data_IF_533475015333
#
_entry.id   IF_533475015333
#
_cell.length_a   1.000
_cell.length_b   1.000
_cell.length_c   1.000
_cell.angle_alpha   90.00
_cell.angle_beta   90.00
_cell.angle_gamma   90.00
#
_symmetry.space_group_name_H-M   'P 1'
#
loop_
_entity.id
_entity.type
_entity.pdbx_description
1 polymer ?
#
# COMPACT_ATOMS: atom_id res chain seq x y z
N UNK A 1 44.09 1.48 51.33
CA UNK A 1 42.89 1.77 51.27
C UNK A 1 42.50 1.57 49.60
N UNK A 2 42.31 1.04 49.24
CA UNK A 2 42.10 0.64 47.56
C UNK A 2 40.76 0.41 47.65
N UNK A 3 39.92 1.31 46.73
CA UNK A 3 39.21 1.47 46.34
C UNK A 3 38.54 0.90 45.10
N UNK A 4 37.61 0.17 44.41
CA UNK A 4 37.32 -0.57 43.66
C UNK A 4 36.18 -0.11 42.73
N UNK A 5 36.58 0.42 41.42
CA UNK A 5 36.09 0.99 40.50
C UNK A 5 34.94 0.04 39.90
N UNK A 6 33.24 -0.12 39.93
CA UNK A 6 32.60 -0.92 39.22
C UNK A 6 32.76 -0.51 37.96
N UNK A 7 32.74 -1.67 36.71
CA UNK A 7 32.79 -0.99 35.06
C UNK A 7 31.50 -1.53 35.54
N UNK A 8 30.50 -0.54 34.73
CA UNK A 8 29.18 -0.84 34.19
C UNK A 8 29.20 -1.46 32.93
N UNK A 9 29.14 -2.28 32.83
CA UNK A 9 28.42 -2.96 31.60
C UNK A 9 27.40 -2.80 30.98
N UNK A 10 27.05 -1.87 30.14
CA UNK A 10 25.77 -1.48 29.16
C UNK A 10 25.89 -0.87 27.54
N UNK A 11 25.73 -2.13 27.04
CA UNK A 11 27.00 -2.00 25.72
C UNK A 11 26.40 -3.32 24.66
N UNK A 12 25.94 -4.21 24.85
CA UNK A 12 25.63 -5.79 24.38
C UNK A 12 24.50 -5.83 23.76
N UNK A 13 23.77 -4.81 23.95
CA UNK A 13 22.03 -5.78 23.50
C UNK A 13 21.48 -5.06 22.50
N UNK A 14 21.69 -3.61 22.24
CA UNK A 14 21.29 -2.72 20.85
C UNK A 14 22.05 -2.81 19.73
N UNK A 15 23.54 -3.64 19.47
CA UNK A 15 23.77 -3.94 18.18
C UNK A 15 23.45 -5.01 17.54
N UNK A 16 22.54 -6.10 18.39
CA UNK A 16 22.44 -7.11 17.73
C UNK A 16 20.42 -7.35 16.91
N UNK A 17 19.73 -6.19 17.21
CA UNK A 17 18.72 -5.98 16.20
C UNK A 17 19.01 -5.15 15.21
N UNK A 18 20.21 -4.29 15.06
CA UNK A 18 20.46 -3.36 13.71
C UNK A 18 21.35 -4.21 12.96
N UNK A 19 21.48 -5.38 13.40
CA UNK A 19 22.86 -5.79 12.44
C UNK A 19 21.40 -7.51 11.80
N UNK A 20 20.10 -7.54 12.03
CA UNK A 20 19.23 -8.52 12.00
C UNK A 20 18.65 -7.30 10.87
N UNK A 21 18.26 -6.49 11.23
CA UNK A 21 17.49 -5.48 9.42
C UNK A 21 18.56 -5.05 8.33
N UNK A 22 20.23 -4.92 8.79
CA UNK A 22 20.61 -5.10 7.69
C UNK A 22 20.88 -6.13 7.70
N UNK A 23 20.89 -7.23 7.71
CA UNK A 23 21.06 -8.75 6.47
C UNK A 23 19.54 -9.11 5.80
N UNK A 24 18.31 -8.69 6.24
CA UNK A 24 17.33 -8.25 5.26
C UNK A 24 17.25 -7.36 4.31
N UNK A 25 18.31 -6.17 4.78
CA UNK A 25 18.11 -5.54 3.47
C UNK A 25 19.40 -5.43 2.20
N UNK A 26 19.94 -6.32 2.80
CA UNK A 26 21.54 -6.78 1.88
C UNK A 26 21.42 -8.16 1.41
N UNK A 27 20.05 -8.77 1.07
CA UNK A 27 20.20 -10.62 0.58
C UNK A 27 18.91 -10.39 -0.95
N UNK A 28 19.29 -8.89 -1.03
CA UNK A 28 18.58 -9.08 -2.77
C UNK A 28 19.86 -8.08 -3.12
N UNK A 29 20.31 -9.80 -4.55
CA UNK A 29 20.84 -9.48 -5.49
C UNK A 29 20.93 -8.01 -6.36
N UNK A 30 21.38 -6.64 -6.76
CA UNK A 30 21.14 -5.63 -7.10
C UNK A 30 21.06 -6.25 -8.88
N UNK A 31 20.75 -7.00 -9.18
CA UNK A 31 20.53 -7.06 -10.94
C UNK A 31 19.11 -7.04 -11.46
N UNK A 32 19.03 -5.73 -12.06
CA UNK A 32 18.32 -5.01 -13.28
C UNK A 32 16.75 -5.64 -11.92
N UNK A 33 16.70 -4.62 -11.26
CA UNK A 33 14.99 -4.17 -10.69
C UNK A 33 14.57 -3.13 -11.52
N UNK A 34 13.68 -4.20 -12.97
CA UNK A 34 12.63 -3.76 -13.50
C UNK A 34 11.80 -3.40 -12.51
N UNK A 35 11.36 -2.58 -11.94
CA UNK A 35 9.71 -2.29 -11.49
C UNK A 35 9.00 -2.05 -12.02
N UNK A 36 8.35 -2.54 -12.40
CA UNK A 36 7.20 -3.04 -13.39
C UNK A 36 6.03 -3.55 -12.60
N UNK A 37 4.95 -2.45 -12.45
CA UNK A 37 3.66 -2.51 -12.19
C UNK A 37 2.10 -2.76 -13.06
N UNK A 38 1.13 -2.50 -12.36
CA UNK A 38 0.08 -2.95 -12.72
C UNK A 38 -0.46 -2.32 -14.20
N UNK A 39 -0.80 -2.90 -15.43
CA UNK A 39 -1.07 -2.53 -17.05
C UNK A 39 -2.21 -2.00 -15.98
N UNK A 40 -2.97 -2.27 -15.52
CA UNK A 40 -4.71 -1.53 -15.07
C UNK A 40 -4.33 0.04 -14.41
N UNK A 41 -2.81 0.49 -14.75
CA UNK A 41 -2.72 1.60 -14.35
C UNK A 41 -2.49 2.45 -15.40
N UNK A 42 -1.96 2.08 -16.61
CA UNK A 42 -1.39 2.79 -17.27
C UNK A 42 -2.50 3.87 -18.06
N UNK A 43 -4.31 3.60 -18.10
CA UNK A 43 -4.52 4.45 -18.93
C UNK A 43 -5.76 5.20 -17.47
N UNK A 44 -5.11 5.61 -16.23
CA UNK A 44 -5.31 6.70 -15.58
C UNK A 44 -4.18 7.09 -14.55
N UNK A 45 -4.52 6.97 -13.35
CA UNK A 45 -3.71 7.99 -12.16
C UNK A 45 -2.73 6.86 -11.34
N UNK A 46 -2.69 5.51 -12.28
CA UNK A 46 -2.08 4.26 -11.79
C UNK A 46 -3.42 3.38 -10.87
N UNK A 47 -2.60 2.62 -10.30
CA UNK A 47 -2.63 1.42 -9.27
C UNK A 47 -3.07 1.83 -8.01
N UNK A 48 -4.17 1.92 -7.30
CA UNK A 48 -4.36 2.42 -5.82
C UNK A 48 -3.18 1.46 -4.77
N UNK A 49 -2.43 2.17 -3.92
CA UNK A 49 -1.67 1.47 -3.06
C UNK A 49 -1.96 0.92 -2.09
N UNK A 50 -1.89 -0.22 -1.77
CA UNK A 50 -2.00 -1.12 -0.40
C UNK A 50 -1.23 -0.54 0.79
N UNK A 51 -2.01 0.04 1.85
CA UNK A 51 -1.16 0.75 2.94
C UNK A 51 -1.32 -0.09 4.10
N UNK A 52 -2.64 -1.57 4.10
CA UNK A 52 -2.59 -2.03 5.06
C UNK A 52 -1.42 -2.21 5.38
N UNK A 53 -1.30 -2.92 7.41
CA UNK A 53 -0.06 -3.34 8.18
C UNK A 53 -0.36 -4.75 7.59
N UNK A 54 0.80 -5.79 7.82
CA UNK A 54 1.02 -7.16 7.42
C UNK A 54 -0.22 -7.89 8.26
N UNK A 55 -0.35 -7.56 9.30
CA UNK A 55 -1.59 -8.10 9.92
C UNK A 55 -2.57 -7.88 9.43
N UNK A 56 -3.09 -6.97 8.99
CA UNK A 56 -4.14 -6.87 8.21
C UNK A 56 -4.35 -6.75 6.84
N UNK A 57 -3.39 -7.03 5.71
CA UNK A 57 -3.55 -7.33 4.74
C UNK A 57 -3.01 -8.96 4.99
N UNK A 58 -2.67 -9.86 5.85
CA UNK A 58 -2.55 -11.37 5.87
C UNK A 58 -4.51 -11.81 6.32
N UNK A 59 -5.25 -10.74 6.75
CA UNK A 59 -6.61 -10.90 6.76
C UNK A 59 -7.59 -10.86 5.92
N UNK A 60 -6.54 -10.00 4.90
CA UNK A 60 -7.72 -9.94 3.20
C UNK A 60 -7.91 -8.16 3.52
N UNK A 61 -7.44 -7.73 4.57
CA UNK A 61 -7.64 -6.33 4.89
C UNK A 61 -8.63 -6.32 5.66
N UNK A 62 -9.02 -7.36 6.16
CA UNK A 62 -11.04 -6.97 7.03
C UNK A 62 -10.14 -6.52 8.95
N UNK A 63 -9.22 -6.43 9.06
CA UNK A 63 -8.71 -5.62 10.22
C UNK A 63 -8.61 -4.69 9.61
N UNK A 64 -7.93 -4.04 8.75
CA UNK A 64 -7.38 -2.64 8.57
C UNK A 64 -8.08 -1.44 9.19
N UNK A 65 -9.54 -1.55 9.30
CA UNK A 65 -10.18 -0.19 9.99
C UNK A 65 -10.12 -0.74 11.29
N UNK A 66 -9.59 -1.49 12.22
CA UNK A 66 -9.59 -1.95 13.44
C UNK A 66 -8.39 -1.57 13.95
N UNK A 67 -7.15 -1.78 13.06
CA UNK A 67 -6.13 -2.16 12.92
C UNK A 67 -5.08 -0.57 13.17
N UNK A 68 -5.00 0.04 14.41
CA UNK A 68 -3.96 1.20 14.74
C UNK A 68 -3.02 1.21 13.59
N UNK A 69 -2.12 0.44 13.44
CA UNK A 69 -1.03 0.69 12.43
C UNK A 69 -1.29 0.35 10.81
N UNK A 70 -2.49 0.42 10.76
CA UNK A 70 -3.01 0.56 8.99
C UNK A 70 -3.84 1.70 9.11
N UNK A 71 -3.42 2.92 8.26
CA UNK A 71 -3.87 4.51 8.30
C UNK A 71 -5.17 4.43 7.25
N UNK A 72 -6.22 3.55 7.81
CA UNK A 72 -7.30 3.79 7.54
C UNK A 72 -8.55 4.15 8.36
N UNK A 73 -8.56 4.28 9.23
CA UNK A 73 -9.41 4.38 10.10
C UNK A 73 -8.75 5.31 11.40
N UNK A 74 -8.91 6.12 11.57
CA UNK A 74 -8.08 7.25 12.49
C UNK A 74 -8.79 6.85 13.75
N UNK A 75 -9.69 6.21 14.24
CA UNK A 75 -10.71 5.90 15.50
C UNK A 75 -9.98 4.36 16.31
N UNK A 76 -9.43 4.11 15.44
CA UNK A 76 -8.41 2.63 15.58
C UNK A 76 -7.43 3.25 17.03
N UNK A 77 -6.50 4.35 16.49
CA UNK A 77 -5.51 4.94 17.10
C UNK A 77 -5.70 4.94 18.26
N UNK A 78 -7.17 4.98 18.92
CA UNK A 78 -7.51 5.40 20.39
C UNK A 78 -7.41 3.74 21.08
N UNK A 79 -7.00 2.91 20.59
CA UNK A 79 -6.41 1.54 21.34
C UNK A 79 -5.10 1.30 21.08
N UNK A 80 -4.16 2.12 20.75
CA UNK A 80 -2.75 2.26 20.83
C UNK A 80 -2.26 2.27 22.35
N UNK A 81 -1.88 1.23 22.69
CA UNK A 81 -1.34 1.27 24.46
C UNK A 81 -0.14 1.93 25.25
N UNK A 82 0.61 2.14 23.65
CA UNK A 82 2.25 2.76 24.06
C UNK A 82 2.87 3.37 22.45
N UNK A 83 3.57 3.90 22.50
CA UNK A 83 4.10 4.32 21.31
C UNK A 83 4.95 3.23 20.24
N UNK A 84 4.45 3.63 19.23
CA UNK A 84 4.38 2.14 18.78
C UNK A 84 4.97 2.56 16.84
N UNK A 85 6.48 2.33 16.48
CA UNK A 85 6.79 2.56 14.89
C UNK A 85 6.77 1.33 14.36
N UNK A 86 5.76 0.98 13.02
CA UNK A 86 5.80 0.23 12.13
C UNK A 86 6.15 0.32 10.99
N UNK A 87 7.27 -0.84 10.11
CA UNK A 87 7.63 -0.70 8.77
C UNK A 87 7.14 -1.58 8.11
N UNK A 88 6.58 -1.81 6.76
CA UNK A 88 6.33 -3.09 5.53
C UNK A 88 6.76 -2.80 4.93
N UNK A 89 7.22 -4.12 4.00
CA UNK A 89 7.89 -4.02 2.92
C UNK A 89 7.23 -4.99 2.37
N UNK A 90 7.17 -5.43 1.01
CA UNK A 90 6.42 -6.54 0.13
C UNK A 90 7.12 -6.68 -0.90
N UNK A 91 6.98 -7.99 -1.53
CA UNK A 91 8.33 -8.47 -2.43
C UNK A 91 6.98 -8.88 -3.71
N UNK A 92 6.83 -8.54 -4.76
CA UNK A 92 5.81 -9.03 -5.68
C UNK A 92 6.82 -9.75 -6.80
N UNK A 93 5.74 -11.15 -7.27
CA UNK A 93 5.95 -11.83 -8.31
C UNK A 93 4.72 -11.94 -9.25
N UNK A 94 4.98 -11.12 -10.59
CA UNK A 94 3.62 -11.11 -11.45
C UNK A 94 3.72 -11.56 -12.53
N UNK A 95 3.05 -12.33 -13.32
CA UNK A 95 2.57 -13.09 -14.37
C UNK A 95 1.30 -11.85 -15.06
N UNK A 96 1.48 -11.32 -15.88
CA UNK A 96 0.56 -11.05 -16.87
C UNK A 96 0.26 -11.39 -18.39
N UNK A 97 -1.37 -11.85 -18.68
CA UNK A 97 -1.24 -12.19 -19.67
C UNK A 97 -2.20 -11.06 -20.34
N UNK A 98 -1.49 -11.00 -21.99
CA UNK A 98 -3.03 -9.97 -22.47
C UNK A 98 -2.45 -10.90 -23.99
N UNK A 99 -3.57 -11.26 -24.43
CA UNK A 99 -4.44 -12.18 -25.80
C UNK A 99 -3.04 -13.14 -25.87
N UNK A 100 -2.90 -13.88 -24.66
CA UNK A 100 -2.07 -15.04 -24.86
C UNK A 100 -0.50 -14.50 -24.86
N UNK A 101 0.18 -13.60 -25.10
CA UNK A 101 1.06 -13.08 -24.49
C UNK A 101 1.39 -12.85 -22.97
N UNK A 102 2.38 -13.41 -22.42
CA UNK A 102 2.93 -13.47 -20.80
C UNK A 102 4.30 -12.59 -20.78
N UNK A 103 3.97 -12.20 -20.14
CA UNK A 103 5.03 -10.91 -18.94
C UNK A 103 5.00 -11.43 -17.48
N UNK A 104 6.76 -12.01 -16.95
CA UNK A 104 6.47 -11.79 -15.61
C UNK A 104 7.59 -10.58 -14.98
N UNK A 105 6.91 -10.32 -13.93
CA UNK A 105 7.68 -9.01 -13.53
C UNK A 105 7.83 -9.29 -12.13
N UNK A 106 9.08 -9.09 -11.50
CA UNK A 106 8.92 -8.53 -9.69
C UNK A 106 9.33 -7.10 -9.26
N UNK A 107 8.75 -6.95 -8.36
CA UNK A 107 8.81 -5.66 -7.52
C UNK A 107 8.87 -5.91 -5.77
N UNK A 108 9.61 -4.76 -5.76
CA UNK A 108 10.14 -4.90 -3.87
C UNK A 108 9.76 -2.96 -3.64
N UNK A 109 8.68 -3.00 -2.62
CA UNK A 109 8.25 -2.21 -2.53
C UNK A 109 8.37 -1.77 -0.54
N UNK A 110 8.07 -0.17 -0.15
CA UNK A 110 7.68 0.19 1.06
C UNK A 110 6.72 0.99 1.32
N UNK A 111 5.68 -0.07 1.44
CA UNK A 111 3.94 0.71 1.38
C UNK A 111 3.62 1.32 2.28
N UNK A 112 4.61 1.29 3.67
CA UNK A 112 4.00 1.69 5.05
C UNK A 112 5.04 1.97 5.83
N UNK A 113 4.73 2.89 6.41
CA UNK A 113 6.15 3.52 7.84
C UNK A 113 4.90 4.32 8.48
N UNK A 114 4.28 3.78 9.74
CA UNK A 114 3.64 4.34 10.32
C UNK A 114 4.10 4.95 11.81
N UNK A 115 4.13 6.08 12.70
CA UNK A 115 4.14 6.00 13.75
C UNK A 115 3.37 6.33 14.86
N UNK A 116 2.75 5.58 15.80
CA UNK A 116 1.44 5.33 16.52
C UNK A 116 1.99 5.63 18.30
N UNK A 117 1.01 6.65 18.84
CA UNK A 117 1.06 6.92 20.29
C UNK A 117 0.78 7.36 21.08
N UNK A 118 0.30 7.29 22.15
CA UNK A 118 -0.98 7.63 23.17
C UNK A 118 -0.24 8.62 23.84
N UNK A 119 -0.43 10.49 23.68
CA UNK A 119 -0.19 11.61 24.27
C UNK A 119 -0.63 11.58 25.63
N UNK A 120 -2.04 11.55 25.47
CA UNK A 120 -3.06 11.58 26.87
C UNK A 120 -3.76 10.33 26.90
N UNK A 121 -4.19 10.36 28.49
CA UNK A 121 -5.14 9.05 28.31
C UNK A 121 -6.50 9.04 27.42
N UNK A 122 -6.84 9.94 27.06
CA UNK A 122 -8.04 9.98 25.64
C UNK A 122 -7.20 10.20 24.38
N UNK A 123 -5.95 10.48 24.19
CA UNK A 123 -5.60 10.99 23.25
C UNK A 123 -4.68 10.51 22.51
N UNK A 124 -4.67 9.65 21.42
CA UNK A 124 -3.63 9.36 20.55
C UNK A 124 -3.93 9.83 19.15
N UNK A 125 -2.23 10.16 18.82
CA UNK A 125 -1.48 10.62 17.89
C UNK A 125 -1.12 9.71 16.76
N UNK A 126 -1.08 9.72 15.47
CA UNK A 126 -0.26 9.35 14.53
C UNK A 126 0.46 9.65 13.42
N UNK A 127 1.82 9.59 13.12
CA UNK A 127 2.64 10.25 11.81
C UNK A 127 2.75 8.96 10.77
N UNK A 128 2.39 9.05 9.89
CA UNK A 128 2.77 8.04 8.65
C UNK A 128 2.97 8.25 7.40
N UNK A 129 3.61 7.70 6.67
CA UNK A 129 3.89 7.44 5.12
C UNK A 129 3.37 6.05 4.38
N UNK A 130 2.39 6.45 3.45
CA UNK A 130 1.85 5.35 2.83
C UNK A 130 1.70 5.63 0.94
N UNK A 131 1.46 4.47 0.26
CA UNK A 131 1.61 4.71 -1.32
C UNK A 131 0.17 5.01 -1.75
N UNK A 132 -0.33 5.82 -2.16
CA UNK A 132 -1.48 6.40 -2.39
C UNK A 132 -1.83 5.55 -3.63
N UNK A 133 -1.22 6.30 -4.87
CA UNK A 133 -1.04 5.61 -5.93
C UNK A 133 0.58 5.12 -6.61
N UNK A 134 0.45 4.07 -7.29
CA UNK A 134 1.64 3.77 -7.98
C UNK A 134 1.52 3.66 -9.13
N UNK A 135 2.52 4.45 -10.60
CA UNK A 135 2.40 4.60 -11.55
C UNK A 135 3.71 3.59 -12.14
N UNK A 136 3.94 2.94 -11.47
CA UNK A 136 5.09 2.11 -12.12
C UNK A 136 4.68 0.82 -13.05
N UNK A 137 5.07 1.19 -14.31
CA UNK A 137 4.27 0.22 -15.63
C UNK A 137 5.36 0.95 -16.64
N UNK A 138 5.53 -0.31 -17.77
CA UNK A 138 6.53 -0.48 -18.67
C UNK A 138 5.53 -1.25 -20.11
N UNK A 139 5.58 -0.40 -21.23
CA UNK A 139 5.04 -1.39 -22.60
C UNK A 139 6.11 -0.91 -23.78
N UNK A 140 6.06 -2.49 -23.87
CA UNK A 140 6.98 -2.64 -24.85
C UNK A 140 6.10 -2.88 -26.26
N UNK A 141 6.03 -1.93 -27.30
CA UNK A 141 5.58 -2.37 -28.62
C UNK A 141 6.20 -2.65 -29.78
N UNK A 142 6.21 -3.48 -30.82
CA UNK A 142 7.10 -3.83 -32.10
C UNK A 142 5.71 -3.20 -33.13
N UNK A 143 6.09 -2.31 -33.69
CA UNK A 143 6.15 -1.71 -35.19
C UNK A 143 6.41 -1.39 -36.32
N UNK A 144 5.87 -1.18 -37.48
CA UNK A 144 7.07 -1.00 -38.73
C UNK A 144 6.26 0.66 -39.12
N UNK A 145 7.11 1.28 -39.67
CA UNK A 145 6.87 2.41 -39.96
C UNK A 145 7.60 2.52 -41.89
N UNK A 146 6.69 3.75 -42.85
CA UNK A 146 7.82 3.97 -43.92
C UNK A 146 8.49 4.84 -43.99
N UNK A 147 9.93 4.89 -44.24
CA UNK A 147 10.54 5.88 -43.72
C UNK A 147 11.34 5.82 -45.59
N UNK A 148 11.83 7.21 -45.95
CA UNK A 148 12.50 7.00 -47.33
C UNK A 148 11.90 5.95 -48.38
N UNK A 149 10.44 5.47 -48.06
CA UNK A 149 10.37 4.82 -49.03
C UNK A 149 10.41 3.14 -48.90
N UNK A 150 11.04 2.93 -47.69
CA UNK A 150 11.52 1.81 -47.05
C UNK A 150 10.62 1.20 -45.88
N UNK A 151 9.80 0.17 -45.61
CA UNK A 151 9.57 0.02 -44.03
C UNK A 151 10.21 -0.45 -43.07
N UNK A 152 10.51 0.21 -42.38
CA UNK A 152 11.13 -0.02 -40.94
C UNK A 152 10.73 -0.34 -40.03
N UNK A 153 11.45 -1.51 -39.02
CA UNK A 153 10.40 -2.06 -38.20
C UNK A 153 11.30 -1.32 -36.90
N UNK A 154 10.47 -1.06 -35.76
CA UNK A 154 10.43 0.08 -34.27
C UNK A 154 10.31 -1.05 -33.33
N UNK A 155 10.82 -0.95 -32.26
CA UNK A 155 10.38 -1.13 -30.93
C UNK A 155 10.09 0.36 -30.16
N UNK A 156 8.81 0.60 -29.60
CA UNK A 156 8.70 1.49 -28.78
C UNK A 156 8.50 0.99 -27.55
N UNK A 157 9.19 1.58 -26.75
CA UNK A 157 9.34 1.05 -25.08
C UNK A 157 9.21 2.47 -24.20
N UNK A 158 7.43 2.69 -23.51
CA UNK A 158 7.15 3.21 -22.72
C UNK A 158 7.55 2.93 -20.91
N UNK A 159 7.80 4.04 -20.52
CA UNK A 159 8.02 3.42 -19.26
C UNK A 159 7.54 4.59 -18.25
N UNK A 160 6.76 4.14 -17.03
CA UNK A 160 6.72 5.24 -15.99
C UNK A 160 6.94 4.73 -15.05
N UNK A 161 7.72 5.67 -14.19
CA UNK A 161 8.17 4.98 -12.54
C UNK A 161 8.56 5.91 -11.49
N UNK A 162 7.46 5.65 -10.54
CA UNK A 162 7.49 6.60 -9.05
C UNK A 162 5.71 6.31 -8.93
N UNK A 163 5.66 7.37 -7.58
CA UNK A 163 4.28 6.88 -7.09
C UNK A 163 3.81 8.23 -6.22
N UNK A 164 2.52 8.64 -6.00
CA UNK A 164 2.02 9.33 -5.12
C UNK A 164 2.05 8.83 -3.98
N UNK A 165 3.16 9.20 -2.50
CA UNK A 165 2.46 9.20 -1.60
C UNK A 165 1.81 9.79 -0.84
N UNK A 166 1.41 9.28 0.28
CA UNK A 166 0.34 10.10 1.10
C UNK A 166 0.71 10.15 2.49
N UNK A 167 1.24 11.12 3.18
CA UNK A 167 1.66 11.84 4.29
C UNK A 167 0.52 12.13 4.96
N UNK A 168 1.01 11.02 6.39
CA UNK A 168 -0.58 11.31 7.18
C UNK A 168 -0.26 11.96 8.41
N UNK A 169 -1.24 12.72 9.40
CA UNK A 169 -0.93 13.31 10.72
C UNK A 169 -2.64 13.19 10.79
N UNK A 170 -2.44 11.97 12.02
CA UNK A 170 -4.06 11.54 12.62
C UNK A 170 -3.90 11.86 14.15
N UNK A 171 -5.31 11.89 14.45
CA UNK A 171 -5.30 12.12 15.50
C UNK A 171 -6.75 11.09 16.07
N UNK A 172 -6.93 10.57 17.12
CA UNK A 172 -7.83 9.87 18.00
C UNK A 172 -8.62 10.18 19.08
N UNK A 173 -9.60 10.34 19.69
CA UNK A 173 -9.95 10.67 21.05
C UNK A 173 -10.99 9.23 21.84
N UNK A 174 -10.43 8.37 22.89
CA UNK A 174 -11.62 8.15 23.23
C UNK A 174 -12.61 8.58 24.22
N UNK A 175 -13.74 8.93 23.90
CA UNK A 175 -15.23 9.52 24.56
C UNK A 175 -15.67 8.91 25.44
N UNK A 176 -15.96 7.95 25.39
CA UNK A 176 -16.38 6.66 26.21
C UNK A 176 -15.78 5.56 26.19
N UNK A 177 -16.04 4.68 26.95
CA UNK A 177 -15.46 3.13 26.90
C UNK A 177 -15.74 2.60 25.23
N UNK A 178 -16.76 2.76 25.15
CA UNK A 178 -17.42 2.32 23.92
C UNK A 178 -17.41 2.95 22.25
N UNK A 179 -17.01 4.34 22.55
CA UNK A 179 -16.91 5.60 21.60
C UNK A 179 -15.74 5.77 21.07
N UNK A 180 -14.71 5.95 20.24
CA UNK A 180 -13.43 6.30 19.83
C UNK A 180 -14.27 7.46 18.51
N UNK A 181 -13.61 8.59 18.40
CA UNK A 181 -13.50 9.09 17.43
C UNK A 181 -12.10 9.65 16.78
N UNK A 182 -11.90 9.99 15.20
CA UNK A 182 -10.52 10.37 14.57
C UNK A 182 -10.90 11.09 13.83
N UNK A 183 -9.74 11.90 13.62
CA UNK A 183 -9.35 12.23 11.98
C UNK A 183 -8.18 12.41 11.53
N UNK A 184 -7.97 12.82 10.48
CA UNK A 184 -6.63 12.55 9.56
C UNK A 184 -6.77 13.82 8.62
N UNK A 185 -5.27 14.33 8.97
CA UNK A 185 -4.76 15.59 7.53
C UNK A 185 -4.12 14.42 6.67
N UNK A 186 -4.24 14.56 5.25
CA UNK A 186 -3.54 13.99 4.87
C UNK A 186 -2.80 15.03 3.27
N UNK A 187 -0.94 14.83 3.04
CA UNK A 187 -0.32 16.08 2.11
C UNK A 187 0.24 14.67 1.52
N UNK A 188 -0.50 14.73 0.06
CA UNK A 188 -0.28 14.03 -1.25
C UNK A 188 0.61 14.62 -1.96
N UNK A 189 2.01 13.85 -2.03
CA UNK A 189 3.15 14.02 -2.81
C UNK A 189 3.66 12.95 -3.33
N UNK A 190 4.67 13.22 -4.93
CA UNK A 190 5.24 12.57 -5.37
C UNK A 190 6.07 12.64 -6.72
N UNK A 191 6.43 11.88 -7.45
CA UNK A 191 7.02 12.08 -9.02
C UNK A 191 6.92 10.91 -9.33
N UNK A 192 6.74 10.76 -10.58
CA UNK A 192 6.93 10.08 -11.92
C UNK A 192 7.52 10.36 -13.17
N UNK A 193 8.77 9.28 -13.54
CA UNK A 193 9.60 9.49 -14.68
C UNK A 193 9.03 9.14 -15.58
N UNK A 194 8.73 9.55 -16.90
CA UNK A 194 7.96 9.47 -17.78
C UNK A 194 8.87 9.04 -19.24
N UNK A 195 9.41 7.85 -19.38
CA UNK A 195 10.37 7.64 -20.66
C UNK A 195 9.86 7.17 -21.92
N UNK A 196 9.60 7.55 -22.57
CA UNK A 196 9.20 7.24 -24.50
C UNK A 196 10.61 7.16 -25.10
N UNK A 197 11.06 5.55 -25.44
CA UNK A 197 12.18 5.57 -26.54
C UNK A 197 11.66 4.76 -27.67
N UNK A 198 11.99 5.13 -28.72
CA UNK A 198 12.19 4.27 -30.09
C UNK A 198 13.14 3.83 -30.56
N UNK A 199 13.08 3.01 -31.00
CA UNK A 199 14.87 2.09 -31.50
C UNK A 199 13.88 1.62 -32.38
N UNK A 200 14.84 2.00 -33.85
CA UNK A 200 14.85 0.95 -35.09
C UNK A 200 15.84 -0.46 -34.91
N UNK A 201 15.22 -1.08 -35.95
CA UNK A 201 16.10 -2.61 -36.34
C UNK A 201 16.96 -1.99 -36.90
N UNK A 202 17.54 -1.25 -38.20
CA UNK A 202 18.50 -0.72 -38.58
C UNK A 202 19.36 0.34 -37.94
N UNK A 203 20.28 0.02 -37.84
CA UNK A 203 21.50 0.89 -36.85
C UNK A 203 21.42 2.11 -37.44
N UNK A 204 21.33 2.28 -38.52
CA UNK A 204 21.50 3.58 -39.56
C UNK A 204 20.54 5.00 -38.61
N UNK A 205 19.57 4.38 -37.98
CA UNK A 205 18.78 5.16 -37.77
C UNK A 205 18.63 5.43 -35.99
N UNK A 206 19.05 6.75 -35.72
CA UNK A 206 19.40 6.97 -34.56
C UNK A 206 18.19 6.67 -33.28
N UNK A 207 18.69 6.44 -31.91
CA UNK A 207 16.87 5.67 -31.30
C UNK A 207 16.75 7.45 -30.40
N UNK A 208 15.21 7.64 -30.92
CA UNK A 208 14.85 8.87 -29.95
C UNK A 208 14.42 8.44 -28.57
N UNK A 209 14.84 9.06 -27.70
CA UNK A 209 14.41 9.27 -26.07
C UNK A 209 13.93 10.46 -25.79
N UNK A 210 12.66 10.44 -25.36
CA UNK A 210 12.12 11.74 -24.88
C UNK A 210 11.51 11.34 -23.20
N UNK A 211 12.21 12.47 -22.23
CA UNK A 211 11.69 12.08 -20.77
C UNK A 211 10.89 13.12 -20.24
N UNK A 212 10.02 13.00 -19.46
CA UNK A 212 9.36 13.80 -18.58
C UNK A 212 9.43 13.54 -17.04
N UNK A 213 9.40 14.12 -16.73
CA UNK A 213 9.62 14.41 -14.80
C UNK A 213 8.07 15.01 -14.73
N UNK A 214 7.18 14.30 -14.42
CA UNK A 214 5.58 14.58 -13.32
C UNK A 214 5.75 14.74 -11.94
N UNK A 215 5.39 16.12 -11.37
CA UNK A 215 5.42 16.08 -9.82
C UNK A 215 3.64 16.40 -9.56
N UNK A 216 3.45 15.24 -8.63
CA UNK A 216 2.18 15.54 -8.24
C UNK A 216 1.90 16.18 -6.08
N UNK A 217 0.88 17.31 -6.47
CA UNK A 217 0.59 17.59 -4.94
C UNK A 217 -0.73 18.02 -4.79
N UNK A 218 -1.45 17.21 -3.35
CA UNK A 218 -2.50 17.19 -3.05
C UNK A 218 -2.75 17.53 -1.46
N UNK A 219 -3.47 17.90 -0.95
CA UNK A 219 -4.39 17.30 0.28
C UNK A 219 -5.27 16.96 0.27
N UNK A 220 -5.71 16.05 1.30
CA UNK A 220 -7.11 15.65 2.01
C UNK A 220 -7.30 15.70 3.85
N UNK A 221 -8.59 15.18 3.85
CA UNK A 221 -8.82 15.35 5.04
C UNK A 221 -9.86 13.71 5.21
N UNK A 222 -9.59 13.50 6.66
CA UNK A 222 -10.22 11.61 6.68
C UNK A 222 -11.50 11.84 8.45
N UNK A 223 -12.14 11.06 8.62
CA UNK A 223 -12.47 11.14 9.94
C UNK A 223 -13.24 9.92 9.67
N UNK A 224 -13.23 9.52 10.95
CA UNK A 224 -13.98 7.78 11.19
C UNK A 224 -14.84 7.67 12.55
N UNK A 225 -15.74 6.96 12.93
CA UNK A 225 -15.99 6.24 14.29
C UNK A 225 -15.85 4.80 14.84
N UNK A 226 -15.53 4.56 16.03
CA UNK A 226 -15.47 3.16 16.38
C UNK A 226 -16.25 3.01 17.60
N UNK A 227 -17.00 1.84 17.42
CA UNK A 227 -18.34 1.88 18.76
C UNK A 227 -17.88 0.20 18.59
N UNK A 228 -17.91 0.21 20.31
CA UNK A 228 -17.98 -1.49 20.58
C UNK A 228 -19.53 -1.52 20.76
N UNK A 229 -20.35 -1.92 20.23
CA UNK A 229 -21.51 -2.30 19.97
C UNK A 229 -21.72 -2.98 21.57
N UNK A 230 -21.23 -4.26 21.55
CA UNK A 230 -21.47 -5.80 22.68
C UNK A 230 -19.91 -6.31 22.89
N UNK A 231 -20.16 -6.60 23.72
CA UNK A 231 -18.72 -7.58 24.04
C UNK A 231 -18.14 -8.31 23.03
N UNK A 232 -16.90 -7.83 22.89
CA UNK A 232 -16.46 -8.84 21.84
C UNK A 232 -16.95 -7.99 20.22
N UNK A 233 -17.84 -7.46 20.29
CA UNK A 233 -18.42 -6.80 18.81
C UNK A 233 -18.07 -5.27 18.96
N UNK A 234 -17.46 -5.00 17.73
CA UNK A 234 -16.97 -3.36 17.58
C UNK A 234 -17.42 -3.57 16.07
N UNK A 235 -17.72 -2.29 15.60
CA UNK A 235 -18.36 -1.73 14.72
C UNK A 235 -17.46 -0.57 14.32
N UNK A 236 -16.72 -0.13 12.65
CA UNK A 236 -16.15 0.76 12.30
C UNK A 236 -16.88 1.79 11.20
N UNK A 237 -17.24 2.56 11.25
CA UNK A 237 -16.76 3.82 10.10
C UNK A 237 -16.05 4.71 9.82
N UNK A 238 -15.66 4.88 8.29
CA UNK A 238 -15.14 6.11 8.20
C UNK A 238 -15.05 6.79 6.71
N UNK A 239 -14.69 7.80 6.40
CA UNK A 239 -14.81 8.61 5.20
C UNK A 239 -13.36 9.33 4.92
N UNK A 240 -13.43 10.00 4.30
CA UNK A 240 -11.75 10.23 3.27
C UNK A 240 -12.36 11.21 1.86
N UNK A 241 -11.61 12.70 2.08
CA UNK A 241 -12.59 13.37 1.15
C UNK A 241 -10.76 14.36 0.89
N UNK A 242 -10.26 13.91 -0.40
CA UNK A 242 -9.07 14.42 -1.16
C UNK A 242 -9.72 15.68 -1.61
N UNK A 243 -8.72 16.60 -2.12
CA UNK A 243 -8.93 17.72 -3.26
C UNK A 243 -8.47 17.43 -4.25
N UNK A 244 -8.17 18.11 -5.33
CA UNK A 244 -7.66 18.06 -6.78
C UNK A 244 -6.16 17.67 -6.50
N UNK A 245 -5.41 17.01 -7.24
CA UNK A 245 -4.17 16.39 -7.45
C UNK A 245 -3.61 16.93 -8.80
N UNK A 246 -3.00 17.87 -8.34
CA UNK A 246 -2.41 18.78 -9.40
C UNK A 246 -1.05 18.23 -10.06
N UNK A 247 -0.85 18.11 -11.51
CA UNK A 247 0.28 17.59 -11.70
C UNK A 247 1.29 18.58 -12.97
N UNK A 248 2.48 18.74 -12.30
CA UNK A 248 3.31 19.77 -12.87
C UNK A 248 4.71 19.02 -13.73
N UNK A 249 4.99 19.37 -14.64
CA UNK A 249 5.71 18.98 -15.57
C UNK A 249 6.83 20.47 -15.91
N UNK A 250 8.16 19.91 -15.61
CA UNK A 250 8.92 21.07 -15.99
C UNK A 250 8.49 22.72 -15.18
N UNK A 251 7.92 22.83 -14.01
CA UNK A 251 7.25 23.90 -12.71
C UNK A 251 6.20 24.79 -13.80
N UNK A 252 5.55 24.25 -15.16
CA UNK A 252 4.10 24.80 -15.49
C UNK A 252 2.91 23.12 -14.69
N UNK A 253 1.99 23.79 -14.12
CA UNK A 253 0.63 22.97 -13.97
C UNK A 253 0.42 22.37 -15.24
N UNK A 254 0.37 20.99 -15.48
CA UNK A 254 -0.36 20.83 -16.60
C UNK A 254 -1.65 20.11 -16.68
N UNK A 255 -2.05 19.53 -15.50
CA UNK A 255 -3.39 19.29 -15.21
C UNK A 255 -3.95 18.85 -13.94
N UNK A 256 -5.24 19.24 -13.45
CA UNK A 256 -5.55 19.01 -12.34
C UNK A 256 -6.37 18.01 -12.29
N UNK A 257 -6.77 17.26 -11.47
CA UNK A 257 -7.42 16.02 -11.81
C UNK A 257 -8.23 15.46 -10.36
N UNK A 258 -9.59 15.31 -10.62
CA UNK A 258 -10.27 15.18 -9.30
C UNK A 258 -9.98 14.10 -8.31
N UNK A 259 -9.62 13.89 -7.13
CA UNK A 259 -9.45 12.50 -6.59
C UNK A 259 -10.85 11.99 -5.34
N UNK A 260 -10.77 10.90 -5.47
CA UNK A 260 -12.49 9.81 -4.87
C UNK A 260 -12.76 10.59 -3.87
N UNK A 261 -13.98 10.85 -3.68
CA UNK A 261 -14.63 10.56 -2.27
C UNK A 261 -14.46 9.01 -1.77
N UNK A 262 -14.30 8.95 -0.37
CA UNK A 262 -13.82 7.61 0.21
C UNK A 262 -14.75 7.45 0.82
N UNK A 263 -15.59 5.98 1.44
CA UNK A 263 -16.74 5.67 2.34
C UNK A 263 -16.12 4.51 2.64
N UNK A 264 -16.01 4.14 3.94
CA UNK A 264 -16.15 2.54 4.53
C UNK A 264 -16.47 2.29 5.67
N UNK A 265 -16.55 0.95 6.33
CA UNK A 265 -17.35 0.39 7.14
C UNK A 265 -16.99 -0.95 7.41
N UNK A 266 -16.75 -1.33 8.96
CA UNK A 266 -16.19 -2.58 9.14
C UNK A 266 -16.48 -3.41 10.53
N UNK A 267 -16.49 -4.28 10.59
CA UNK A 267 -17.13 -4.92 11.77
C UNK A 267 -15.87 -6.07 12.43
N UNK A 268 -15.47 -6.24 13.63
CA UNK A 268 -14.92 -7.02 13.87
C UNK A 268 -15.63 -7.72 15.40
N UNK A 269 -15.51 -9.07 15.33
CA UNK A 269 -15.81 -10.09 16.19
C UNK A 269 -14.95 -10.55 17.23
N UNK A 270 -14.84 -10.81 18.66
CA UNK A 270 -13.79 -11.40 19.19
C UNK A 270 -14.39 -12.71 20.09
N UNK A 271 -14.81 -13.83 19.66
CA UNK A 271 -15.72 -14.19 20.99
C UNK A 271 -15.16 -14.94 21.67
N UNK A 272 -14.01 -14.45 21.57
CA UNK A 272 -12.25 -15.13 22.43
C UNK A 272 -11.31 -14.43 22.29
N UNK A 273 -10.96 -14.14 23.36
CA UNK A 273 -8.87 -13.87 23.81
C UNK A 273 -8.25 -14.74 22.44
N UNK A 274 -8.12 -15.55 21.83
CA UNK A 274 -8.01 -16.22 20.74
C UNK A 274 -8.21 -16.24 19.33
N UNK A 275 -9.53 -15.94 19.22
CA UNK A 275 -9.93 -15.81 18.13
C UNK A 275 -10.78 -14.15 17.91
N UNK A 276 -10.54 -14.14 16.54
CA UNK A 276 -11.17 -13.11 15.95
C UNK A 276 -11.78 -13.21 14.26
N UNK A 277 -12.74 -12.92 13.92
CA UNK A 277 -13.42 -12.51 12.73
C UNK A 277 -13.82 -11.10 12.59
N UNK A 278 -13.02 -10.89 11.15
CA UNK A 278 -13.63 -9.54 10.62
C UNK A 278 -14.51 -9.47 9.62
N UNK A 279 -14.70 -8.35 8.94
CA UNK A 279 -15.45 -8.04 7.54
C UNK A 279 -15.14 -6.18 7.20
N UNK A 280 -15.30 -5.84 6.36
CA UNK A 280 -15.17 -4.54 5.75
C UNK A 280 -15.49 -4.52 4.19
N UNK A 281 -16.30 -3.60 4.33
CA UNK A 281 -16.72 -3.09 2.89
C UNK A 281 -15.80 -1.33 2.40
N UNK A 282 -15.58 -1.15 1.65
CA UNK A 282 -15.41 0.60 0.83
C UNK A 282 -16.20 0.67 -0.43
N UNK A 283 -16.04 2.19 -0.14
CA UNK A 283 -16.56 2.75 -1.72
C UNK A 283 -15.98 3.48 -2.01
N UNK A 284 -15.23 3.95 -3.15
CA UNK A 284 -14.20 4.81 -3.99
C UNK A 284 -14.96 5.86 -5.08
N UNK A 285 -15.15 7.11 -5.36
CA UNK A 285 -16.05 7.67 -6.23
C UNK A 285 -15.02 8.16 -7.27
N UNK A 286 -14.53 7.06 -7.98
CA UNK A 286 -13.44 7.72 -8.69
C UNK A 286 -14.20 8.08 -10.28
N UNK A 287 -15.05 8.02 -10.86
CA UNK A 287 -15.41 8.23 -11.82
C UNK A 287 -15.12 10.06 -11.97
N UNK A 288 -15.39 10.73 -10.89
CA UNK A 288 -14.66 12.58 -10.87
C UNK A 288 -13.18 12.48 -11.71
N UNK A 289 -12.24 11.41 -11.13
CA UNK A 289 -11.27 11.59 -12.01
C UNK A 289 -10.94 11.63 -13.25
N UNK A 290 -11.95 11.40 -14.32
CA UNK A 290 -11.53 11.72 -15.36
C UNK A 290 -13.03 10.44 -16.33
N UNK A 291 -12.34 10.64 -17.49
CA UNK A 291 -13.28 9.86 -18.52
C UNK A 291 -12.88 8.66 -18.35
N UNK A 292 -13.16 7.79 -18.24
CA UNK A 292 -12.66 5.62 -18.48
C UNK A 292 -12.26 5.21 -16.74
N UNK A 293 -13.17 6.62 -16.07
CA UNK A 293 -12.72 5.98 -14.19
C UNK A 293 -13.63 5.17 -14.19
N UNK A 294 -14.02 4.84 -13.60
CA UNK A 294 -15.10 3.60 -12.46
C UNK A 294 -15.22 3.79 -10.91
N UNK A 295 -16.17 4.24 -11.00
CA UNK A 295 -16.38 4.26 -9.32
C UNK A 295 -16.53 2.69 -9.08
N UNK A 296 -15.79 2.56 -7.32
CA UNK A 296 -15.34 1.19 -7.17
C UNK A 296 -15.90 0.65 -5.64
N UNK A 297 -16.29 -0.59 -5.87
CA UNK A 297 -16.53 -1.03 -4.19
C UNK A 297 -15.72 -2.25 -4.17
N UNK A 298 -15.43 -2.46 -2.86
CA UNK A 298 -14.65 -3.73 -2.38
C UNK A 298 -14.84 -4.32 -0.81
N UNK A 299 -14.57 -5.35 -0.93
CA UNK A 299 -14.89 -6.15 0.50
C UNK A 299 -13.63 -6.86 0.76
N UNK A 300 -13.91 -7.39 2.24
CA UNK A 300 -13.41 -8.43 3.00
C UNK A 300 -13.87 -8.59 3.55
N UNK A 301 -13.27 -10.32 3.98
CA UNK A 301 -13.47 -11.10 5.01
C UNK A 301 -12.18 -11.54 5.78
N UNK A 302 -11.96 -12.01 7.13
CA UNK A 302 -10.48 -12.31 7.57
C UNK A 302 -10.83 -13.15 8.87
N UNK A 303 -9.82 -13.84 8.95
CA UNK A 303 -10.27 -14.21 10.43
C UNK A 303 -8.52 -14.07 11.39
N UNK A 304 -8.25 -14.12 12.67
CA UNK A 304 -7.17 -14.33 13.26
C UNK A 304 -7.71 -15.63 14.37
N UNK A 305 -6.38 -16.75 14.35
CA UNK A 305 -6.52 -17.99 15.12
C UNK A 305 -5.37 -17.76 16.35
N UNK A 306 -5.42 -18.09 17.51
CA UNK A 306 -4.29 -18.19 18.38
C UNK A 306 -3.15 -16.55 18.64
N UNK A 307 -4.25 -15.88 18.90
CA UNK A 307 -4.06 -14.22 19.29
C UNK A 307 -3.25 -14.56 20.32
N UNK A 308 -2.13 -13.84 20.44
CA UNK A 308 -0.49 -14.16 21.67
C UNK A 308 0.27 -14.37 21.15
N UNK A 309 1.02 -15.54 20.71
CA UNK A 309 2.31 -15.97 20.78
C UNK A 309 3.05 -15.98 19.35
N UNK A 310 2.03 -16.80 18.59
CA UNK A 310 2.01 -16.84 16.85
C UNK A 310 0.88 -16.72 16.21
N UNK A 311 0.09 -15.90 16.31
CA UNK A 311 -1.14 -15.60 15.56
C UNK A 311 -1.35 -16.32 13.77
N UNK A 312 -2.33 -17.17 13.55
CA UNK A 312 -2.63 -17.45 12.28
C UNK A 312 -3.62 -16.66 12.02
N UNK A 313 -3.42 -16.41 10.37
CA UNK A 313 -4.41 -15.32 9.64
C UNK A 313 -4.85 -15.87 8.10
N UNK A 314 -6.00 -15.55 8.27
CA UNK A 314 -6.08 -15.81 6.93
C UNK A 314 -7.28 -15.03 6.48
N UNK A 315 -7.05 -14.43 5.50
CA UNK A 315 -8.36 -13.35 4.34
C UNK A 315 -9.17 -13.70 2.95
N UNK A 316 -9.32 -13.06 2.56
CA UNK A 316 -10.01 -13.08 1.65
C UNK A 316 -10.39 -11.28 0.88
N UNK A 317 -10.14 -10.91 0.35
CA UNK A 317 -11.08 -9.67 -0.43
C UNK A 317 -11.26 -9.94 -1.81
N UNK A 318 -12.77 -8.97 -2.37
CA UNK A 318 -12.64 -8.51 -3.76
C UNK A 318 -13.06 -7.44 -3.94
N UNK A 319 -12.90 -6.90 -5.42
CA UNK A 319 -13.52 -5.80 -5.54
C UNK A 319 -12.99 -5.14 -7.66
N UNK A 320 -12.85 -3.63 -7.53
CA UNK A 320 -12.67 -2.90 -8.45
C UNK A 320 -11.95 -2.77 -8.55
N UNK A 321 -11.30 -2.39 -9.92
CA UNK A 321 -10.15 -1.15 -9.81
C UNK A 321 -10.81 -0.63 -10.77
N UNK A 322 -10.23 0.95 -10.27
CA UNK A 322 -10.70 2.48 -10.93
C UNK A 322 -10.62 2.96 -12.26
N UNK A 323 -9.26 1.77 -13.20
CA UNK A 323 -8.90 1.87 -14.36
C UNK A 323 -8.03 0.88 -15.25
N UNK A 324 -8.80 0.86 -16.55
CA UNK A 324 -8.16 -0.67 -17.00
C UNK A 324 -8.81 -0.34 -18.55
N UNK A 325 -8.69 -1.44 -19.69
CA UNK A 325 -8.62 -1.46 -20.91
C UNK A 325 -9.42 -1.29 -21.70
N UNK A 326 -10.71 -2.05 -20.89
CA UNK A 326 -12.04 -2.07 -21.33
C UNK A 326 -13.06 -1.12 -20.83
N UNK A 327 -14.21 -0.92 -21.18
CA UNK A 327 -15.80 -0.12 -21.29
C UNK A 327 -16.05 -0.38 -19.67
N UNK A 328 -15.66 -1.74 -18.98
CA UNK A 328 -16.31 -1.94 -17.70
C UNK A 328 -15.00 -1.78 -16.40
N UNK A 329 -15.67 -1.25 -15.09
CA UNK A 329 -14.48 -1.82 -14.40
C UNK A 329 -14.03 -3.22 -13.98
N UNK A 330 -12.48 -3.24 -14.13
CA UNK A 330 -11.55 -4.20 -13.75
C UNK A 330 -11.75 -4.91 -12.61
N UNK A 331 -11.93 -6.95 -12.20
CA UNK A 331 -12.22 -6.74 -11.03
C UNK A 331 -10.87 -7.23 -10.60
N UNK A 332 -10.96 -7.39 -8.87
CA UNK A 332 -9.68 -8.40 -8.53
C UNK A 332 -10.41 -9.44 -7.22
N UNK A 333 -9.23 -10.29 -7.08
CA UNK A 333 -10.03 -10.89 -6.07
C UNK A 333 -8.56 -11.42 -5.79
N UNK A 334 -8.25 -11.31 -4.32
CA UNK A 334 -6.84 -11.69 -3.09
C UNK A 334 -7.46 -12.94 -1.92
N UNK A 335 -6.40 -13.74 -2.23
CA UNK A 335 -6.45 -14.55 -1.09
C UNK A 335 -5.08 -14.05 -0.19
N UNK A 336 -5.21 -14.23 1.43
CA UNK A 336 -3.85 -13.60 2.14
C UNK A 336 -4.28 -14.94 3.19
N UNK A 337 -2.83 -15.32 4.15
CA UNK A 337 -1.93 -16.00 4.95
C UNK A 337 -1.07 -15.61 5.43
N UNK A 338 -0.86 -15.49 6.87
CA UNK A 338 0.20 -14.84 7.74
C UNK A 338 -0.05 -15.31 9.27
N UNK A 339 1.36 -14.74 9.57
CA UNK A 339 1.59 -15.35 11.29
C UNK A 339 2.34 -13.84 11.69
N UNK A 340 2.56 -13.69 12.78
CA UNK A 340 3.73 -12.57 13.58
C UNK A 340 4.21 -13.36 14.84
N UNK A 341 5.25 -12.96 15.59
CA UNK A 341 5.67 -13.62 15.96
C UNK A 341 6.39 -12.53 17.09
N UNK A 342 6.20 -12.13 18.63
CA UNK A 342 6.50 -11.23 18.91
C UNK A 342 8.03 -11.21 19.87
N UNK A 343 9.00 -10.57 20.30
CA UNK A 343 10.17 -10.88 20.72
C UNK A 343 10.38 -9.45 21.77
N UNK A 344 11.27 -9.65 22.26
CA UNK A 344 12.02 -8.83 23.10
C UNK A 344 10.95 -8.50 24.56
N UNK A 345 10.43 -9.81 24.69
CA UNK A 345 9.31 -9.33 25.88
C UNK A 345 8.09 -8.10 25.22
N UNK A 346 8.10 -8.44 23.98
CA UNK A 346 6.99 -7.80 23.53
C UNK A 346 6.97 -6.66 22.87
N UNK A 347 8.73 -6.13 23.10
CA UNK A 347 8.80 -4.74 22.30
C UNK A 347 8.71 -5.04 20.82
N UNK A 348 8.98 -5.65 20.07
CA UNK A 348 9.42 -6.14 19.01
C UNK A 348 8.53 -7.40 18.66
N UNK A 349 7.75 -6.66 17.04
CA UNK A 349 7.18 -7.61 16.62
C UNK A 349 7.40 -8.09 15.30
N UNK A 350 7.51 -9.29 15.02
CA UNK A 350 7.70 -9.20 13.19
C UNK A 350 6.76 -10.34 12.71
N UNK A 351 5.79 -9.53 11.64
CA UNK A 351 5.26 -10.15 10.83
C UNK A 351 5.32 -10.56 9.59
N UNK A 352 4.87 -11.49 9.14
CA UNK A 352 5.18 -12.42 7.55
C UNK A 352 4.04 -13.28 7.34
N UNK A 353 3.88 -12.88 6.04
CA UNK A 353 2.66 -13.35 4.84
C UNK A 353 2.69 -13.43 4.03
N UNK A 354 1.92 -14.07 2.96
CA UNK A 354 1.81 -14.16 1.37
C UNK A 354 0.37 -13.97 1.06
N UNK A 355 0.48 -13.25 0.12
CA UNK A 355 -0.79 -12.81 -0.80
C UNK A 355 -0.97 -13.12 -2.30
N UNK A 356 -2.11 -14.11 -2.45
CA UNK A 356 -2.35 -14.37 -4.19
C UNK A 356 -3.81 -13.35 -4.25
N UNK A 357 -3.10 -12.51 -5.56
CA UNK A 357 -4.21 -11.79 -6.45
C UNK A 357 -4.43 -12.04 -7.86
N UNK A 358 -4.98 -11.96 -7.85
CA UNK A 358 -6.12 -12.09 -9.77
C UNK A 358 -6.68 -10.88 -9.71
N UNK A 359 -6.40 -10.00 -11.11
CA UNK A 359 -6.73 -8.78 -11.82
C UNK A 359 -7.26 -9.49 -13.32
N UNK A 360 -8.30 -8.97 -13.62
CA UNK A 360 -9.08 -9.49 -14.70
C UNK A 360 -10.37 -8.05 -15.39
N UNK A 361 -10.00 -7.68 -16.70
CA UNK A 361 -10.89 -6.68 -17.47
C UNK A 361 -10.22 -6.35 -18.54
N UNK A 362 -10.88 -6.03 -19.56
CA UNK A 362 -10.87 -6.03 -21.10
C UNK A 362 -9.32 -6.49 -21.79
N UNK A 363 -9.78 -8.29 -21.55
CA UNK A 363 -8.73 -9.16 -22.50
C UNK A 363 -7.53 -8.96 -21.24
N UNK A 364 -7.48 -8.29 -20.35
CA UNK A 364 -6.26 -8.58 -19.78
C UNK A 364 -6.40 -9.56 -18.04
N UNK A 365 -5.30 -10.12 -17.92
CA UNK A 365 -4.71 -11.10 -16.72
C UNK A 365 -4.03 -10.90 -15.90
N UNK A 366 -3.91 -10.90 -14.85
CA UNK A 366 -2.49 -10.68 -13.66
C UNK A 366 -2.64 -11.16 -13.17
N UNK A 367 -2.18 -11.96 -12.46
CA UNK A 367 -2.11 -12.47 -11.30
C UNK A 367 -0.59 -12.47 -10.87
N UNK A 368 -0.48 -12.37 -9.40
CA UNK A 368 0.61 -11.74 -8.48
C UNK A 368 0.22 -12.92 -7.33
N UNK A 369 1.65 -12.99 -7.03
CA UNK A 369 2.34 -13.44 -5.55
C UNK A 369 2.83 -12.40 -4.84
N UNK A 370 2.50 -12.32 -3.39
CA UNK A 370 3.06 -10.99 -2.74
C UNK A 370 3.90 -11.63 -1.35
N UNK A 371 5.10 -11.27 -1.40
CA UNK A 371 6.08 -11.63 0.32
C UNK A 371 5.92 -10.64 0.92
N UNK A 372 5.08 -10.64 2.03
CA UNK A 372 5.12 -9.27 3.20
C UNK A 372 5.77 -9.55 4.15
N UNK A 373 6.53 -8.62 4.50
CA UNK A 373 7.33 -8.82 5.91
C UNK A 373 7.09 -7.50 6.83
N UNK A 374 6.30 -7.06 7.70
CA UNK A 374 6.42 -6.50 8.90
C UNK A 374 7.25 -6.34 10.03
N UNK A 375 7.62 -5.41 10.11
CA UNK A 375 8.50 -4.99 11.74
C UNK A 375 7.65 -3.98 12.71
N UNK A 376 7.17 -4.20 13.67
CA UNK A 376 6.71 -3.34 14.65
C UNK A 376 7.46 -3.15 16.08
N UNK A 377 7.66 -2.25 16.37
CA UNK A 377 8.83 -1.52 17.54
C UNK A 377 7.81 -1.06 18.66
N UNK A 378 7.67 -1.38 19.75
CA UNK A 378 7.78 -0.84 20.98
C UNK A 378 8.95 -0.36 21.80
N UNK A 379 9.27 0.60 21.96
CA UNK A 379 10.37 1.41 22.94
C UNK A 379 9.90 1.22 24.25
#
# INVERSE_FOLDING_TARGET
>A
MTAKGAVRRTGGRAVGVAALAAIVLTACPPDRLTAQDSQFGIRGLGTPGRWESVRSRTTGGAFAPFDPLSPLSEAALADVPQLTATAMESASYRDADIAGTTSALRATRFPLLNVVGRVHRRLALAAGFSTYLDRTWDVTQRDSTLLRGTLERYTDEVTSDGSIADLRLAAASRLTRRIALGAGLHVLSGSTRETAERRFDDTTFHTVQQLAEVRYSGVGVSGSVLLGVLPGLSVTGWVRADSRLRATVADTTSADTDLPRMAGGGMLFSPSRSVRFGGSVAWRGWARAGAGAFDTWSWSAGAEIGAGRMPLRFGVRGGQLPFGPGPTAPTEVAAAAGTGRAFAQGRALLDVGVERLERRGGGLTERVWTALVGITVRP
#
